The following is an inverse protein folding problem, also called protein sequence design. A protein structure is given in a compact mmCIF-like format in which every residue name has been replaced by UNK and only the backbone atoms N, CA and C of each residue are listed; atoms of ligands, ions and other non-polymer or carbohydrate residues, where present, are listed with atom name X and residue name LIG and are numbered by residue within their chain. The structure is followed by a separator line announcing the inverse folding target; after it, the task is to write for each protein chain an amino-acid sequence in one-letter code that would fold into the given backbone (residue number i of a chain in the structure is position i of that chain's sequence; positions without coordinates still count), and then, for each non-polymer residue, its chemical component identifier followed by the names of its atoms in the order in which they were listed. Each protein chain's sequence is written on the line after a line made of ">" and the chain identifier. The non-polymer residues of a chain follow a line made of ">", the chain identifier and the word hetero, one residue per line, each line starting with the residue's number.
data_IF_270966401243
#
_entry.id   IF_270966401243
#
_cell.length_a   1.000
_cell.length_b   1.000
_cell.length_c   1.000
_cell.angle_alpha   90.00
_cell.angle_beta   90.00
_cell.angle_gamma   90.00
#
_symmetry.space_group_name_H-M   'P 1'
#
loop_
_entity.id
_entity.type
_entity.pdbx_description
1 polymer ?
#
# COMPACT_ATOMS: atom_id res chain seq x y z
N UNK A 1 -10.88 -23.86 -3.13
CA UNK A 1 -9.15 -23.81 -3.00
C UNK A 1 -9.85 -22.06 -3.97
N UNK A 2 -9.12 -20.99 -2.97
CA UNK A 2 -8.53 -20.12 -3.64
C UNK A 2 -7.88 -20.02 -5.14
N UNK A 3 -8.07 -19.67 -6.24
CA UNK A 3 -7.32 -19.59 -7.50
C UNK A 3 -6.03 -18.33 -7.04
N UNK A 4 -4.92 -19.01 -7.09
CA UNK A 4 -3.92 -18.16 -6.90
C UNK A 4 -3.43 -17.15 -8.35
N UNK A 5 -3.85 -15.98 -8.36
CA UNK A 5 -3.90 -15.37 -9.70
C UNK A 5 -2.09 -14.68 -9.42
N UNK A 6 -1.95 -15.54 -10.70
CA UNK A 6 -0.04 -15.01 -10.57
C UNK A 6 -0.05 -14.35 -11.87
N UNK A 7 0.64 -12.57 -11.36
CA UNK A 7 1.01 -12.02 -12.59
C UNK A 7 1.89 -11.92 -13.16
N UNK A 8 2.58 -12.02 -14.32
CA UNK A 8 3.49 -11.44 -14.97
C UNK A 8 3.92 -10.36 -15.34
N UNK A 9 5.07 -10.12 -15.10
CA UNK A 9 5.27 -8.63 -14.49
C UNK A 9 6.74 -8.59 -15.92
N UNK A 10 6.66 -7.91 -16.99
CA UNK A 10 7.42 -7.61 -18.50
C UNK A 10 7.83 -5.78 -18.19
N UNK A 11 7.08 -5.41 -17.62
CA UNK A 11 7.33 -3.66 -17.77
C UNK A 11 9.12 -3.32 -17.07
N UNK A 12 9.82 -2.75 -17.37
CA UNK A 12 11.11 -2.54 -16.54
C UNK A 12 10.98 -1.37 -15.53
N UNK A 13 9.59 -0.61 -15.35
CA UNK A 13 9.46 0.11 -14.17
C UNK A 13 8.96 -0.40 -13.25
N UNK A 14 7.71 -1.45 -13.84
CA UNK A 14 7.62 -1.72 -12.48
C UNK A 14 8.56 -2.69 -11.94
N UNK A 15 9.66 -3.54 -12.96
CA UNK A 15 10.65 -4.16 -12.13
C UNK A 15 11.41 -3.45 -11.39
N UNK A 16 11.56 -2.23 -11.87
CA UNK A 16 12.38 -1.12 -10.71
C UNK A 16 11.88 -0.81 -9.59
N UNK A 17 10.29 -0.80 -9.28
CA UNK A 17 9.92 -0.43 -8.77
C UNK A 17 9.74 -1.43 -7.16
N UNK A 18 9.90 -2.67 -8.02
CA UNK A 18 9.72 -4.05 -6.81
C UNK A 18 11.09 -4.37 -7.00
N UNK A 19 11.99 -3.69 -7.16
CA UNK A 19 13.70 -3.68 -6.62
C UNK A 19 13.92 -3.17 -5.19
N UNK A 20 13.22 -2.06 -4.88
CA UNK A 20 12.94 -1.11 -3.79
C UNK A 20 12.65 -1.80 -1.99
N UNK A 21 13.79 -2.33 -1.44
CA UNK A 21 13.07 -3.13 -0.33
C UNK A 21 11.64 -2.65 0.36
N UNK A 22 11.85 -1.22 0.27
CA UNK A 22 10.57 -0.56 1.51
C UNK A 22 9.20 -1.24 0.37
N UNK A 23 9.36 -1.06 -0.84
CA UNK A 23 8.11 -0.83 -1.63
C UNK A 23 7.94 -2.42 -1.87
N UNK A 24 9.10 -3.58 -1.73
CA UNK A 24 8.49 -5.04 -1.95
C UNK A 24 8.07 -5.40 -0.58
N UNK A 25 8.16 -4.95 0.73
CA UNK A 25 7.91 -5.24 2.02
C UNK A 25 6.58 -4.54 1.86
N UNK A 26 6.02 -3.71 1.58
CA UNK A 26 4.91 -3.35 1.47
C UNK A 26 3.58 -3.97 0.96
N UNK A 27 4.35 -4.41 -0.48
CA UNK A 27 3.74 -5.12 -1.67
C UNK A 27 3.20 -6.27 -0.90
N UNK A 28 4.21 -7.22 0.19
CA UNK A 28 4.40 -8.68 0.38
C UNK A 28 3.28 -8.48 1.93
N UNK A 29 3.44 -7.04 2.61
CA UNK A 29 2.58 -7.05 3.80
C UNK A 29 1.00 -7.00 3.25
N UNK A 30 0.83 -5.89 2.44
CA UNK A 30 -0.50 -5.71 1.76
C UNK A 30 -1.16 -7.48 1.27
N UNK A 31 -0.51 -7.83 0.26
CA UNK A 31 -0.82 -9.10 0.37
C UNK A 31 -1.22 -10.28 1.30
N UNK A 32 -0.43 -10.34 2.27
CA UNK A 32 -0.72 -11.03 3.67
C UNK A 32 -2.06 -10.30 4.07
N UNK A 33 -2.44 -9.32 4.84
CA UNK A 33 -3.18 -8.59 5.51
C UNK A 33 -4.25 -7.85 5.14
N UNK A 34 -4.24 -8.16 3.56
CA UNK A 34 -5.34 -6.92 2.71
C UNK A 34 -5.25 -5.90 2.84
N UNK A 35 -6.10 -4.56 2.45
CA UNK A 35 -6.15 -3.18 2.50
C UNK A 35 -5.71 -2.90 3.82
N UNK A 36 -4.99 -1.69 3.96
CA UNK A 36 -4.33 -1.00 4.77
C UNK A 36 -4.29 0.25 4.56
N UNK A 37 -3.92 1.32 5.74
CA UNK A 37 -3.85 3.09 5.83
C UNK A 37 -2.65 3.18 5.52
N UNK A 38 -1.73 4.51 4.35
CA UNK A 38 -0.69 4.35 4.67
C UNK A 38 -0.35 4.68 6.74
N UNK A 39 -0.43 4.95 7.56
CA UNK A 39 -0.33 5.10 8.54
C UNK A 39 -0.43 3.99 8.93
N UNK A 40 -0.95 2.84 8.94
CA UNK A 40 -0.68 1.26 9.44
C UNK A 40 0.32 0.55 8.90
N UNK A 41 0.40 0.92 7.38
CA UNK A 41 1.84 0.17 6.62
C UNK A 41 2.63 0.98 7.34
N UNK A 42 3.32 2.04 7.50
CA UNK A 42 4.39 2.69 8.00
C UNK A 42 5.06 2.62 9.39
N UNK A 43 4.20 1.55 10.23
CA UNK A 43 4.25 1.34 11.47
C UNK A 43 5.12 -0.34 11.09
N UNK A 44 5.06 -1.38 9.94
CA UNK A 44 5.47 -2.41 9.77
C UNK A 44 6.74 -2.15 9.08
N UNK A 45 6.91 -1.18 8.17
CA UNK A 45 8.00 -0.53 7.53
C UNK A 45 9.09 0.20 8.21
N UNK A 46 8.92 0.46 9.14
CA UNK A 46 10.12 1.60 10.06
C UNK A 46 10.00 3.05 9.07
N UNK A 47 8.58 3.64 8.53
CA UNK A 47 9.06 4.67 8.03
C UNK A 47 7.63 5.79 8.28
N UNK A 48 7.77 6.71 7.91
CA UNK A 48 7.14 8.03 8.75
C UNK A 48 5.72 8.00 7.67
N UNK A 49 4.30 8.39 8.21
CA UNK A 49 3.06 7.86 6.80
C UNK A 49 3.17 8.79 5.55
N UNK A 50 4.20 9.56 6.14
CA UNK A 50 3.94 10.41 4.60
C UNK A 50 5.33 10.05 3.40
N UNK A 51 6.46 9.16 4.34
CA UNK A 51 7.12 8.53 3.42
C UNK A 51 6.50 7.09 2.89
N UNK A 52 5.46 6.70 3.83
CA UNK A 52 5.14 5.10 3.27
C UNK A 52 3.88 5.71 2.02
N UNK A 53 3.10 6.60 2.61
CA UNK A 53 2.32 7.10 1.05
C UNK A 53 3.04 7.40 -0.17
N UNK A 54 4.40 8.06 0.09
CA UNK A 54 5.12 7.60 -1.30
C UNK A 54 5.01 6.50 -1.85
N UNK A 55 5.95 5.57 -1.47
CA UNK A 55 5.80 4.17 -1.66
C UNK A 55 4.46 3.60 -2.09
N UNK A 56 3.32 3.88 -1.88
CA UNK A 56 2.26 3.14 -2.05
C UNK A 56 2.09 4.31 -3.29
N UNK A 57 1.75 5.58 -3.71
CA UNK A 57 1.66 6.09 -4.71
C UNK A 57 2.72 5.30 -5.96
N UNK A 58 3.67 4.54 -5.48
CA UNK A 58 4.91 4.39 -6.78
C UNK A 58 3.95 3.02 -7.13
N UNK A 59 3.69 2.42 -6.03
CA UNK A 59 3.52 1.11 -6.45
C UNK A 59 2.27 1.33 -7.43
N UNK A 60 1.18 1.87 -7.32
CA UNK A 60 0.02 2.39 -7.87
C UNK A 60 0.13 2.42 -9.05
N UNK A 61 1.22 3.39 -9.41
CA UNK A 61 1.29 3.82 -10.72
C UNK A 61 2.23 2.85 -11.53
N UNK A 62 2.28 1.86 -11.67
CA UNK A 62 2.47 0.36 -12.42
C UNK A 62 1.09 -0.41 -12.10
N UNK A 63 0.06 -0.29 -11.28
CA UNK A 63 -1.21 -0.77 -11.19
C UNK A 63 -0.65 -1.70 -10.36
N UNK A 64 0.83 -2.09 -8.97
CA UNK A 64 0.69 -3.60 -8.49
C UNK A 64 -0.12 -3.18 -7.34
N UNK A 65 -0.59 -2.28 -6.63
CA UNK A 65 -1.68 -1.72 -5.82
C UNK A 65 -2.67 -1.20 -6.12
N UNK A 66 -3.82 -1.30 -5.65
CA UNK A 66 -5.12 -0.25 -6.26
C UNK A 66 -5.63 0.12 -4.45
N UNK A 67 -5.73 1.43 -5.00
CA UNK A 67 -6.53 1.89 -4.24
C UNK A 67 -7.79 1.88 -3.52
N UNK A 68 -8.00 0.99 -2.71
CA UNK A 68 -9.91 0.58 -2.23
C UNK A 68 -9.97 1.85 -1.30
N UNK A 69 -11.87 1.97 -1.37
CA UNK A 69 -12.54 2.94 -0.78
C UNK A 69 -12.18 2.52 1.08
N UNK A 70 -11.92 3.44 1.84
CA UNK A 70 -11.82 2.74 2.86
C UNK A 70 -13.28 1.99 3.88
N UNK A 71 -12.68 0.69 4.30
CA UNK A 71 -13.69 0.28 4.65
C UNK A 71 -13.68 0.95 6.02
N UNK A 72 -15.30 1.76 6.43
CA UNK A 72 -15.90 1.72 6.99
C UNK A 72 -15.88 0.75 8.52
N UNK A 73 -14.80 0.53 9.26
CA UNK A 73 -14.43 -0.11 10.37
C UNK A 73 -16.03 0.61 11.39
N UNK A 74 -16.90 -0.44 11.66
CA UNK A 74 -17.39 -0.11 12.96
C UNK A 74 -16.32 0.26 14.34
N UNK A 75 -15.41 1.53 14.81
CA UNK A 75 -15.00 2.32 15.52
C UNK A 75 -14.50 4.00 15.32
N UNK A 76 -14.91 4.41 16.12
CA UNK A 76 -15.45 6.26 15.86
C UNK A 76 -13.71 6.44 16.00
N UNK A 77 -13.74 7.70 14.74
CA UNK A 77 -12.64 8.32 14.82
C UNK A 77 -12.59 9.50 14.06
N UNK A 78 -13.28 10.49 14.72
CA UNK A 78 -13.75 11.66 14.39
C UNK A 78 -12.96 12.37 13.71
N UNK A 79 -13.40 13.25 12.19
CA UNK A 79 -12.53 13.60 11.69
C UNK A 79 -12.32 15.09 12.00
N UNK A 80 -10.91 15.67 12.49
CA UNK A 80 -10.14 16.78 12.38
C UNK A 80 -10.03 17.24 11.13
N UNK A 81 -11.44 18.02 11.18
CA UNK A 81 -11.17 19.59 10.05
C UNK A 81 -10.34 20.27 10.86
N UNK A 82 -9.21 20.43 10.46
CA UNK A 82 -8.96 21.81 10.16
C UNK A 82 -8.34 22.66 9.50
N UNK A 83 -9.20 23.74 9.27
CA UNK A 83 -9.47 24.97 9.84
C UNK A 83 -8.08 25.81 9.17
N UNK A 84 -8.48 26.48 8.25
CA UNK A 84 -7.91 27.97 7.43
C UNK A 84 -6.48 27.72 6.23
#
# INVERSE_FOLDING_TARGET
>A
MTTESRRRITDVGALRVLADPVRYRLLGHLMTVGPQTATQCARVVDATPSNCSYHLRELAKYDLIERTERRAGVGGGTGRKGAR
#
